data_IF_132020897817
#
_entry.id   IF_132020897817
#
_cell.length_a   1.000
_cell.length_b   1.000
_cell.length_c   1.000
_cell.angle_alpha   90.00
_cell.angle_beta   90.00
_cell.angle_gamma   90.00
#
_symmetry.space_group_name_H-M   'P 1'
#
loop_
_entity.id
_entity.type
_entity.pdbx_description
1 polymer ?
#
# COMPACT_ATOMS: atom_id res chain seq x y z
N UNK A 1 -4.32 -23.09 -18.89
CA UNK A 1 -3.51 -22.46 -17.75
C UNK A 1 -2.82 -23.89 -17.12
N UNK A 2 -1.25 -23.93 -17.25
CA UNK A 2 -0.42 -24.52 -16.16
C UNK A 2 -0.70 -24.15 -14.60
N UNK A 3 -0.21 -25.22 -14.13
CA UNK A 3 -0.20 -25.57 -12.42
C UNK A 3 0.39 -24.34 -12.06
N UNK A 4 1.48 -24.11 -12.67
CA UNK A 4 2.82 -23.23 -12.54
C UNK A 4 2.06 -21.90 -12.54
N UNK A 5 1.31 -21.41 -13.01
CA UNK A 5 1.05 -19.53 -13.33
C UNK A 5 -0.03 -19.92 -12.97
N UNK A 6 -0.63 -20.36 -12.10
CA UNK A 6 -1.49 -20.31 -10.68
C UNK A 6 -1.36 -20.25 -9.77
N UNK A 7 0.10 -20.70 -9.31
CA UNK A 7 0.81 -20.81 -7.64
C UNK A 7 1.51 -19.20 -8.02
N UNK A 8 2.01 -18.82 -9.11
CA UNK A 8 2.96 -17.76 -8.90
C UNK A 8 2.20 -16.80 -8.94
N UNK A 9 0.46 -16.63 -9.38
CA UNK A 9 -0.60 -15.76 -9.29
C UNK A 9 -0.66 -15.41 -8.08
N UNK A 10 -1.14 -16.73 -6.95
CA UNK A 10 -1.14 -16.59 -5.93
C UNK A 10 -0.09 -16.01 -4.76
N UNK A 11 0.67 -16.52 -4.88
CA UNK A 11 1.75 -15.94 -4.07
C UNK A 11 2.20 -14.44 -4.19
N UNK A 12 2.41 -13.97 -6.10
CA UNK A 12 2.67 -12.84 -6.37
C UNK A 12 2.03 -11.24 -5.92
N UNK A 13 0.10 -11.90 -5.62
CA UNK A 13 -0.50 -10.66 -6.14
C UNK A 13 -1.47 -10.92 -4.54
N UNK A 14 -1.73 -11.51 -3.97
CA UNK A 14 -2.85 -12.12 -2.93
C UNK A 14 -1.92 -12.36 -2.03
N UNK A 15 -0.54 -12.82 -2.05
CA UNK A 15 0.34 -12.90 -0.51
C UNK A 15 1.09 -11.65 -0.65
N UNK A 16 1.31 -10.90 -1.25
CA UNK A 16 2.36 -10.08 -1.44
C UNK A 16 1.67 -8.63 -0.94
N UNK A 17 0.29 -9.03 -1.58
CA UNK A 17 -0.77 -7.51 -1.35
C UNK A 17 -0.86 -7.25 0.17
N UNK A 18 -1.40 -8.85 0.84
CA UNK A 18 -1.63 -8.85 2.25
C UNK A 18 -0.73 -8.37 2.85
N UNK A 19 0.73 -8.83 2.60
CA UNK A 19 2.05 -8.68 3.39
C UNK A 19 2.03 -7.24 3.02
N UNK A 20 1.98 -6.48 2.14
CA UNK A 20 1.91 -4.96 2.31
C UNK A 20 0.93 -4.35 2.85
N UNK A 21 -0.09 -5.18 3.40
CA UNK A 21 -1.05 -4.41 4.49
C UNK A 21 -0.78 -4.67 5.79
N UNK A 22 -0.50 -5.86 5.80
CA UNK A 22 0.42 -5.97 7.16
C UNK A 22 1.84 -5.15 7.23
N UNK A 23 2.20 -4.78 6.43
CA UNK A 23 3.63 -4.18 6.47
C UNK A 23 3.46 -2.63 7.05
N UNK A 24 2.40 -2.39 6.19
CA UNK A 24 2.02 -0.80 5.77
C UNK A 24 1.41 -0.58 7.56
N UNK A 25 0.48 -1.43 8.46
CA UNK A 25 0.07 -1.26 9.25
C UNK A 25 0.74 -1.21 10.56
N UNK A 26 1.66 -2.32 10.38
CA UNK A 26 2.82 -2.59 11.23
C UNK A 26 3.30 -1.56 11.40
N UNK A 27 4.07 -1.01 10.30
CA UNK A 27 5.08 0.81 10.45
C UNK A 27 4.18 1.78 11.27
N UNK A 28 3.23 1.62 10.94
CA UNK A 28 2.25 3.00 11.85
C UNK A 28 2.03 2.25 13.26
N UNK A 29 1.55 1.29 13.71
CA UNK A 29 1.94 0.70 15.03
C UNK A 29 3.22 1.41 16.11
N UNK A 30 4.29 0.63 15.59
CA UNK A 30 5.50 0.93 15.84
C UNK A 30 5.89 2.17 15.71
N UNK A 31 5.38 3.09 15.01
CA UNK A 31 5.62 4.77 15.02
C UNK A 31 4.67 5.20 15.97
N UNK A 32 4.00 4.76 16.20
CA UNK A 32 2.52 5.18 17.20
C UNK A 32 3.51 4.90 18.62
N UNK A 33 3.80 4.27 18.95
CA UNK A 33 4.22 3.38 20.13
C UNK A 33 5.66 3.96 20.61
N UNK A 34 6.94 4.15 19.19
CA UNK A 34 7.86 4.82 19.62
C UNK A 34 7.30 6.19 20.16
N UNK A 35 6.47 6.95 19.09
CA UNK A 35 6.31 8.65 19.16
C UNK A 35 5.93 9.09 20.88
N UNK A 36 4.79 7.65 21.40
CA UNK A 36 4.16 7.77 22.65
C UNK A 36 4.93 7.72 23.92
N UNK A 37 5.80 5.94 23.65
CA UNK A 37 6.34 5.74 24.77
C UNK A 37 7.72 5.37 24.57
N UNK A 38 9.13 5.00 23.41
CA UNK A 38 9.84 5.20 23.36
C UNK A 38 9.97 3.80 22.94
N UNK A 39 8.90 2.75 22.77
CA UNK A 39 9.05 1.41 22.79
C UNK A 39 8.94 0.51 21.49
N UNK A 40 9.27 -0.49 21.05
CA UNK A 40 9.05 -1.06 19.73
C UNK A 40 7.85 -2.92 20.09
N UNK A 41 6.91 -2.14 20.09
CA UNK A 41 6.20 -3.16 20.32
C UNK A 41 5.86 -5.58 19.27
N UNK A 42 7.07 -4.91 18.27
CA UNK A 42 7.18 -6.08 17.84
C UNK A 42 7.48 -7.50 18.66
N UNK A 43 6.47 -8.11 18.82
CA UNK A 43 6.44 -9.67 19.41
C UNK A 43 7.43 -10.51 19.00
N UNK A 44 8.42 -10.63 19.86
CA UNK A 44 9.79 -11.66 18.99
C UNK A 44 9.73 -13.24 19.55
N UNK A 45 8.49 -13.86 20.02
CA UNK A 45 7.85 -14.98 20.18
C UNK A 45 6.19 -15.60 19.44
N UNK A 46 6.54 -16.71 19.06
CA UNK A 46 5.13 -17.26 18.44
C UNK A 46 4.31 -17.51 20.03
N UNK A 47 3.48 -16.37 19.52
CA UNK A 47 2.57 -16.02 20.52
C UNK A 47 1.05 -15.22 20.30
N UNK A 48 -0.13 -15.63 20.93
CA UNK A 48 -1.13 -14.66 20.42
C UNK A 48 -1.31 -13.46 20.59
N UNK A 49 -0.15 -12.82 21.02
CA UNK A 49 -0.09 -11.08 20.74
C UNK A 49 0.83 -11.47 20.06
N UNK A 50 1.52 -12.01 18.60
CA UNK A 50 2.76 -11.93 17.49
C UNK A 50 0.65 -12.22 16.93
N UNK A 51 -0.51 -13.07 17.01
CA UNK A 51 -1.05 -13.15 16.10
C UNK A 51 -2.28 -11.78 16.17
N UNK A 52 -2.43 -11.27 17.06
CA UNK A 52 -3.17 -9.98 17.16
C UNK A 52 -2.25 -8.82 16.70
N UNK A 53 -1.19 -8.93 16.57
CA UNK A 53 -0.31 -7.76 16.19
C UNK A 53 -0.51 -7.90 14.52
N UNK A 54 -0.29 -8.68 14.33
CA UNK A 54 -0.17 -9.32 12.61
C UNK A 54 -1.86 -8.67 12.15
N UNK A 55 -2.67 -9.52 12.92
CA UNK A 55 -4.09 -9.17 12.80
C UNK A 55 -4.38 -7.31 12.43
N UNK A 56 -4.10 -6.72 13.63
CA UNK A 56 -3.95 -5.32 13.78
C UNK A 56 -3.57 -4.56 12.64
N UNK A 57 -1.84 -5.04 12.25
CA UNK A 57 -1.55 -4.66 10.96
C UNK A 57 -2.40 -5.10 10.02
N UNK A 58 -2.72 -6.12 9.64
CA UNK A 58 -3.42 -5.84 8.39
C UNK A 58 -4.61 -5.19 8.10
N UNK A 59 -5.85 -5.09 9.09
CA UNK A 59 -7.23 -4.45 9.35
C UNK A 59 -6.38 -3.11 9.23
N UNK A 60 -5.20 -2.58 9.88
CA UNK A 60 -5.20 -1.14 9.66
C UNK A 60 -4.04 -0.86 8.91
N UNK A 61 -3.45 -1.30 7.80
CA UNK A 61 -3.22 -0.85 6.52
C UNK A 61 -3.77 -1.22 5.51
N UNK A 62 -4.71 -1.72 5.43
CA UNK A 62 -6.27 -1.82 4.72
C UNK A 62 -6.49 -0.39 4.70
N UNK A 63 -6.86 -0.51 5.79
CA UNK A 63 -7.70 1.00 6.23
C UNK A 63 -6.79 2.17 5.83
N UNK A 64 -5.55 2.07 6.14
CA UNK A 64 -4.10 3.13 5.62
C UNK A 64 -4.51 2.96 3.92
N UNK A 65 -4.30 2.49 3.07
CA UNK A 65 -4.72 1.93 1.97
C UNK A 65 -6.26 2.70 1.47
N UNK A 66 -7.32 2.66 2.42
CA UNK A 66 -7.96 3.55 1.75
C UNK A 66 -8.27 4.59 1.71
N UNK A 67 -7.54 5.43 3.17
CA UNK A 67 -7.68 6.66 3.55
C UNK A 67 -6.26 7.41 2.04
N UNK A 68 -5.03 6.31 1.89
CA UNK A 68 -4.55 7.07 0.73
C UNK A 68 -5.11 7.02 -0.81
N UNK A 69 -6.12 6.44 -0.89
CA UNK A 69 -6.74 6.13 -2.18
C UNK A 69 -8.02 7.28 -2.31
N UNK A 70 -8.21 7.83 -0.67
CA UNK A 70 -8.92 8.82 -1.15
C UNK A 70 -8.56 10.31 -0.91
N UNK A 71 -7.16 10.61 -0.27
CA UNK A 71 -6.57 11.63 -0.06
C UNK A 71 -5.87 12.07 -1.68
N UNK A 72 -5.07 11.17 -2.36
CA UNK A 72 -4.23 11.27 -3.38
C UNK A 72 -5.05 10.84 -4.55
N UNK A 73 -5.08 11.93 -5.52
CA UNK A 73 -5.34 10.74 -6.86
C UNK A 73 -4.52 9.77 -7.68
N UNK A 74 -4.71 8.63 -6.59
CA UNK A 74 -3.94 7.43 -7.03
C UNK A 74 -4.70 6.36 -7.91
N UNK A 75 -5.84 6.65 -8.14
CA UNK A 75 -6.77 6.12 -9.34
C UNK A 75 -7.87 6.58 -9.49
N UNK A 76 -8.62 7.23 -9.90
CA UNK A 76 -9.99 7.98 -10.01
C UNK A 76 -11.57 6.84 -10.00
N UNK A 77 -11.13 5.63 -10.64
CA UNK A 77 -11.68 4.54 -10.61
C UNK A 77 -11.30 3.59 -9.75
N UNK A 78 -11.37 3.65 -8.57
CA UNK A 78 -11.28 2.54 -7.95
C UNK A 78 -12.29 1.63 -8.32
N UNK A 79 -11.38 0.10 -8.62
CA UNK A 79 -12.04 -1.02 -9.04
C UNK A 79 -13.99 -1.00 -8.31
N UNK A 80 -14.28 -0.83 -9.98
CA UNK A 80 -15.49 -0.63 -9.98
C UNK A 80 -15.95 -1.93 -10.36
N UNK A 81 -17.29 -2.51 -10.52
CA UNK A 81 -17.64 -3.60 -9.96
C UNK A 81 -17.23 -4.44 -11.96
N UNK A 82 -17.09 -3.44 -12.90
CA UNK A 82 -17.02 -3.53 -13.98
C UNK A 82 -15.71 -4.39 -14.02
N UNK A 83 -14.18 -3.98 -12.67
CA UNK A 83 -13.03 -4.19 -12.96
C UNK A 83 -13.15 -5.77 -13.24
N UNK A 84 -13.94 -6.29 -12.02
CA UNK A 84 -13.57 -7.89 -12.32
C UNK A 84 -13.95 -8.60 -13.50
N UNK A 85 -14.99 -7.80 -14.47
CA UNK A 85 -15.60 -8.15 -15.83
C UNK A 85 -14.44 -7.93 -16.38
N UNK A 86 -13.64 -7.49 -16.37
CA UNK A 86 -12.92 -6.44 -17.12
C UNK A 86 -11.08 -7.56 -16.81
N UNK A 87 -10.87 -7.74 -15.89
CA UNK A 87 -10.22 -8.71 -15.14
C UNK A 87 -10.06 -10.27 -15.71
N UNK A 88 -11.89 -10.85 -15.96
CA UNK A 88 -12.04 -11.83 -16.49
C UNK A 88 -11.85 -11.87 -17.94
N UNK A 89 -12.22 -10.95 -18.35
CA UNK A 89 -11.77 -10.39 -19.87
C UNK A 89 -10.26 -10.80 -20.49
N UNK A 90 -9.95 -10.08 -19.88
CA UNK A 90 -8.13 -10.24 -19.61
C UNK A 90 -7.78 -11.24 -19.79
N UNK A 91 -8.07 -12.07 -18.50
CA UNK A 91 -7.48 -13.35 -18.58
C UNK A 91 -8.24 -14.31 -19.52
N UNK A 92 -9.25 -13.99 -20.90
CA UNK A 92 -9.94 -15.27 -21.29
C UNK A 92 -9.04 -14.52 -22.79
N UNK A 93 -8.55 -13.34 -23.40
CA UNK A 93 -8.40 -12.50 -24.21
C UNK A 93 -7.05 -12.14 -24.65
N UNK A 94 -5.67 -12.17 -23.75
CA UNK A 94 -5.20 -11.55 -23.49
C UNK A 94 -3.58 -12.44 -22.78
N UNK A 95 -2.61 -12.70 -23.65
CA UNK A 95 -1.58 -13.60 -23.81
C UNK A 95 -1.00 -13.37 -21.99
N UNK A 96 -0.24 -14.43 -21.76
CA UNK A 96 0.33 -14.44 -20.09
C UNK A 96 0.70 -13.55 -20.01
N UNK A 97 1.75 -12.98 -20.44
CA UNK A 97 2.53 -12.31 -20.42
C UNK A 97 2.48 -10.50 -20.24
N UNK A 98 0.87 -10.42 -20.97
CA UNK A 98 0.30 -8.88 -20.63
C UNK A 98 -0.42 -8.92 -19.36
N UNK A 99 -1.30 -10.32 -19.12
CA UNK A 99 -1.37 -10.35 -18.16
C UNK A 99 -0.63 -10.17 -16.19
N UNK A 100 0.46 -10.61 -16.60
CA UNK A 100 1.40 -10.49 -15.42
C UNK A 100 1.82 -9.35 -15.52
N UNK A 101 2.15 -8.51 -16.72
CA UNK A 101 2.51 -7.22 -16.16
C UNK A 101 1.57 -6.53 -15.77
N UNK A 102 0.86 -7.01 -16.53
CA UNK A 102 -0.50 -5.44 -15.55
C UNK A 102 -0.63 -6.38 -13.88
N UNK A 103 -0.83 -7.04 -13.34
CA UNK A 103 -1.08 -7.50 -12.56
C UNK A 103 0.06 -7.18 -11.41
N UNK A 104 1.66 -7.56 -11.80
CA UNK A 104 2.51 -6.26 -10.64
C UNK A 104 2.24 -5.16 -11.05
N UNK A 105 1.83 -4.27 -12.02
CA UNK A 105 1.75 -2.93 -12.11
C UNK A 105 0.47 -2.69 -10.91
N UNK A 106 -0.48 -3.46 -10.71
CA UNK A 106 -1.07 -3.48 -9.61
C UNK A 106 -0.79 -3.81 -8.39
N UNK A 107 0.02 -4.54 -8.36
CA UNK A 107 0.67 -5.24 -6.80
C UNK A 107 1.66 -3.77 -6.74
N UNK A 108 2.24 -3.09 -7.76
CA UNK A 108 3.54 -2.24 -7.25
C UNK A 108 2.46 -0.62 -6.68
N UNK A 109 1.17 -1.00 -7.43
CA UNK A 109 0.05 0.16 -6.63
C UNK A 109 -0.04 0.01 -5.65
N UNK A 110 -0.60 -1.28 -4.92
CA UNK A 110 -0.81 -1.25 -3.64
C UNK A 110 0.39 -0.89 -2.70
N UNK A 111 1.53 -1.06 -3.05
CA UNK A 111 2.82 -0.85 -2.43
C UNK A 111 2.64 0.46 -1.90
N UNK A 112 2.78 1.20 -3.20
CA UNK A 112 2.92 2.76 -3.41
C UNK A 112 1.89 3.53 -2.31
N UNK A 113 0.58 3.33 -2.63
CA UNK A 113 -0.28 3.52 -2.19
C UNK A 113 -0.57 3.46 -0.43
N UNK A 114 -0.28 1.52 -0.30
CA UNK A 114 -0.14 1.43 1.22
C UNK A 114 1.15 1.79 2.23
N UNK A 115 2.43 1.64 1.83
CA UNK A 115 3.39 2.11 2.23
C UNK A 115 3.39 3.63 2.57
N UNK A 116 3.22 3.72 0.82
CA UNK A 116 3.73 5.49 0.82
C UNK A 116 2.76 6.20 1.72
N UNK A 117 1.11 6.04 1.91
CA UNK A 117 0.54 6.38 2.68
C UNK A 117 0.67 6.44 4.31
N UNK A 118 1.36 5.20 4.75
CA UNK A 118 1.11 4.94 6.20
C UNK A 118 2.74 5.83 6.66
N UNK A 119 3.88 5.90 5.70
CA UNK A 119 4.89 6.37 5.81
C UNK A 119 4.75 7.92 6.25
N UNK A 120 3.80 8.40 5.13
CA UNK A 120 3.13 9.93 5.51
C UNK A 120 2.27 10.00 7.05
N UNK A 121 1.55 9.25 7.03
CA UNK A 121 0.49 9.15 8.14
C UNK A 121 1.83 9.37 9.21
N UNK A 122 2.49 8.39 9.44
CA UNK A 122 3.32 8.28 10.56
C UNK A 122 4.49 9.31 10.84
N UNK A 123 4.91 9.90 9.76
CA UNK A 123 5.92 11.29 9.89
C UNK A 123 4.87 12.49 10.30
N UNK A 124 3.99 12.09 9.74
CA UNK A 124 3.26 13.14 10.34
C UNK A 124 2.51 13.14 12.04
N UNK A 125 2.33 12.33 12.45
CA UNK A 125 1.95 11.81 13.39
C UNK A 125 2.89 12.29 14.33
N UNK A 126 4.53 11.94 13.91
CA UNK A 126 5.76 12.30 14.84
C UNK A 126 5.79 13.53 14.72
N UNK A 127 5.76 14.33 14.04
CA UNK A 127 5.42 15.77 14.07
C UNK A 127 5.15 16.38 15.09
N UNK A 128 3.55 15.76 14.95
CA UNK A 128 2.38 16.30 16.11
C UNK A 128 2.83 15.79 17.44
N UNK A 129 2.91 14.80 17.71
CA UNK A 129 3.45 14.35 18.69
C UNK A 129 4.99 14.80 19.35
N UNK A 130 5.89 15.06 18.43
CA UNK A 130 6.99 16.11 18.36
C UNK A 130 6.13 17.61 19.12
N UNK A 131 5.71 18.41 18.22
CA UNK A 131 5.09 19.49 18.61
C UNK A 131 4.89 19.45 19.86
N UNK A 132 3.34 18.30 20.11
CA UNK A 132 2.89 18.28 21.73
C UNK A 132 3.74 18.01 23.08
N UNK A 133 4.95 16.98 22.64
CA UNK A 133 6.28 17.17 23.96
C UNK A 133 7.19 18.74 23.90
N UNK A 134 7.27 19.26 22.72
CA UNK A 134 7.88 20.62 22.80
C UNK A 134 7.36 21.54 23.84
N UNK A 135 5.89 21.49 23.31
CA UNK A 135 5.35 22.53 24.27
C UNK A 135 5.24 22.34 25.74
N UNK A 136 5.54 20.91 26.01
CA UNK A 136 5.52 20.11 27.44
C UNK A 136 7.10 20.34 28.12
N UNK A 137 8.11 21.13 27.16
CA UNK A 137 9.42 20.70 27.45
C UNK A 137 10.37 19.36 27.76
N UNK A 138 9.01 18.24 27.10
CA UNK A 138 10.14 17.41 27.59
C UNK A 138 10.93 16.92 25.92
N UNK A 139 12.04 16.08 26.48
CA UNK A 139 13.38 15.67 25.53
C UNK A 139 13.18 15.20 24.23
N UNK A 140 13.27 15.80 23.02
CA UNK A 140 13.26 15.17 22.34
C UNK A 140 14.91 14.53 21.75
N UNK A 141 14.93 13.98 20.72
CA UNK A 141 16.37 12.96 20.52
C UNK A 141 16.29 13.19 18.59
N UNK A 142 17.37 14.05 18.35
CA UNK A 142 17.87 14.08 16.75
C UNK A 142 17.70 13.07 16.29
N UNK A 143 17.35 11.58 16.79
CA UNK A 143 17.13 10.23 15.90
C UNK A 143 15.45 10.57 15.68
N UNK A 144 14.49 10.96 16.44
CA UNK A 144 13.31 10.97 16.53
C UNK A 144 12.71 12.34 15.24
N UNK A 145 13.61 13.14 15.00
CA UNK A 145 13.27 14.37 13.91
C UNK A 145 14.16 13.85 12.66
N UNK A 146 15.18 12.75 12.75
CA UNK A 146 15.47 12.26 11.33
C UNK A 146 14.59 10.95 10.85
N UNK A 147 14.06 10.51 11.79
CA UNK A 147 13.30 9.31 11.12
C UNK A 147 11.84 9.93 11.22
N UNK A 148 11.11 11.06 11.72
CA UNK A 148 9.83 11.66 11.35
C UNK A 148 10.36 12.05 9.74
N UNK A 149 11.50 13.07 9.40
CA UNK A 149 11.66 13.63 7.97
C UNK A 149 11.82 12.25 6.73
N UNK A 150 12.69 11.33 7.43
CA UNK A 150 12.80 10.21 6.58
C UNK A 150 11.51 9.71 6.14
N UNK A 151 10.30 9.36 7.31
CA UNK A 151 9.17 8.44 6.78
C UNK A 151 8.36 9.80 6.00
N UNK A 152 8.41 11.53 6.09
CA UNK A 152 7.42 12.49 5.48
C UNK A 152 8.24 11.98 3.65
N UNK A 153 9.77 12.21 3.88
CA UNK A 153 10.39 11.68 2.27
C UNK A 153 10.52 10.57 1.74
N UNK A 154 10.18 9.75 2.26
CA UNK A 154 9.97 8.21 2.16
C UNK A 154 8.32 7.74 1.21
N UNK A 155 7.32 8.76 2.25
CA UNK A 155 6.00 8.57 2.05
C UNK A 155 5.67 9.16 0.92
N UNK A 156 6.24 10.18 0.85
CA UNK A 156 6.34 11.56 -0.14
C UNK A 156 6.53 10.86 -1.83
N UNK A 157 7.63 10.27 -1.57
CA UNK A 157 8.38 9.34 -2.57
C UNK A 157 7.43 8.68 -3.68
N UNK A 158 7.16 7.64 -2.64
CA UNK A 158 6.27 6.33 -3.15
C UNK A 158 4.75 6.85 -3.84
N UNK A 159 4.32 8.10 -2.81
CA UNK A 159 2.43 8.41 -3.13
C UNK A 159 2.97 9.34 -4.72
N UNK A 160 4.12 9.89 -4.63
CA UNK A 160 4.13 10.78 -6.09
C UNK A 160 4.52 9.33 -7.39
N UNK A 161 5.22 8.42 -6.88
CA UNK A 161 5.49 7.47 -7.95
C UNK A 161 4.26 6.62 -8.37
N UNK A 162 3.56 6.50 -7.16
CA UNK A 162 2.09 5.74 -7.24
C UNK A 162 1.09 6.20 -8.29
N UNK A 163 1.26 7.34 -8.08
CA UNK A 163 0.06 8.63 -9.07
C UNK A 163 0.78 8.54 -10.26
N UNK A 164 2.30 8.53 -10.71
CA UNK A 164 2.47 8.16 -12.23
C UNK A 164 1.95 6.47 -12.69
N UNK A 165 2.21 5.99 -11.59
CA UNK A 165 2.00 4.76 -12.29
C UNK A 165 0.64 4.48 -12.02
N UNK A 166 -0.37 5.21 -11.55
CA UNK A 166 -2.04 4.97 -11.40
C UNK A 166 -2.04 5.94 -12.90
N UNK A 167 -1.48 7.21 -13.04
CA UNK A 167 -1.72 7.64 -14.48
C UNK A 167 -1.64 6.72 -15.85
N UNK A 168 -0.19 5.80 -15.95
CA UNK A 168 -0.08 5.45 -16.82
C UNK A 168 -1.33 3.80 -16.86
N UNK A 169 -1.91 3.02 -15.71
CA UNK A 169 -2.49 2.18 -15.68
C UNK A 169 -3.96 2.39 -16.15
N UNK A 170 -4.13 3.81 -15.77
CA UNK A 170 -5.83 4.31 -16.44
C UNK A 170 -5.78 4.57 -18.03
N UNK A 171 -4.14 5.21 -18.46
CA UNK A 171 -4.35 4.96 -20.14
C UNK A 171 -4.04 3.49 -20.52
N UNK A 172 -3.44 2.87 -20.04
CA UNK A 172 -3.62 1.41 -20.43
C UNK A 172 -5.09 0.71 -20.38
N UNK A 173 -5.70 0.78 -19.27
CA UNK A 173 -6.89 0.26 -19.07
C UNK A 173 -8.03 0.86 -20.33
N UNK A 174 -7.66 2.38 -20.56
CA UNK A 174 -8.35 3.21 -21.69
C UNK A 174 -8.01 2.25 -22.82
N UNK A 175 -6.67 2.17 -23.37
CA UNK A 175 -6.66 1.78 -24.47
C UNK A 175 -6.85 0.19 -24.77
N UNK A 176 -7.08 -0.85 -23.61
CA UNK A 176 -7.45 -1.85 -23.51
C UNK A 176 -9.32 -2.16 -23.55
N UNK A 177 -9.79 -1.38 -23.43
CA UNK A 177 -11.35 -1.54 -23.32
C UNK A 177 -11.57 -0.84 -24.54
N UNK A 178 -10.57 0.26 -25.11
CA UNK A 178 -10.96 0.63 -27.05
C UNK A 178 -10.77 -0.77 -27.61
N UNK A 179 -9.99 -1.38 -27.77
CA UNK A 179 -9.58 -3.09 -28.58
C UNK A 179 -10.88 -4.02 -28.13
N UNK A 180 -11.35 -4.04 -26.94
CA UNK A 180 -12.35 -4.83 -26.89
C UNK A 180 -13.47 -4.24 -27.26
N UNK A 181 -13.64 -3.06 -27.49
CA UNK A 181 -14.92 -2.91 -28.21
C UNK A 181 -14.78 -2.50 -30.01
N UNK A 182 -13.99 -2.63 -30.33
CA UNK A 182 -13.36 -3.00 -31.80
C UNK A 182 -13.85 -3.80 -32.14
N UNK A 183 -12.96 -5.23 -31.53
CA UNK A 183 -13.23 -6.68 -31.89
C UNK A 183 -14.54 -6.95 -32.01
N UNK A 184 -16.00 -6.21 -31.21
CA UNK A 184 -17.59 -6.59 -31.14
C UNK A 184 -17.74 -6.16 -32.27
N UNK A 185 -17.44 -5.22 -33.37
CA UNK A 185 -17.96 -4.59 -34.29
C UNK A 185 -17.57 -5.37 -35.44
#
# INVERSE_FOLDING_TARGET
>A
MSESTWIERFYTHFLGRDLTYIYAGGLFICVVEYALYYTNPIPQELSPNLIGFILSSYFLGFSIREIGLKLFPLRKKAFDKTDLFFHQKLIKKYDSKILDKYERMIYSLAIFTSVGTSSLLSGGFMLLVGLYRWFLQAIHSIDYIGLALGLVLLGRFLVNDGIKLARYLEEQDEALADDMLSENR
#
